data_IF_058808672074
#
_entry.id   IF_058808672074
#
_cell.length_a   1.000
_cell.length_b   1.000
_cell.length_c   1.000
_cell.angle_alpha   90.00
_cell.angle_beta   90.00
_cell.angle_gamma   90.00
#
_symmetry.space_group_name_H-M   'P 1'
#
loop_
_entity.id
_entity.type
_entity.pdbx_description
1 polymer ?
#
# COMPACT_ATOMS: atom_id res chain seq x y z
N UNK A 1 28.05 -60.85 -19.67
CA UNK A 1 28.17 -59.64 -18.91
C UNK A 1 29.35 -59.65 -18.08
N UNK A 2 30.47 -58.63 -18.23
CA UNK A 2 32.01 -58.52 -17.44
C UNK A 2 31.42 -57.51 -16.54
N UNK A 3 32.36 -57.27 -15.53
CA UNK A 3 31.96 -56.52 -14.43
C UNK A 3 32.24 -54.72 -14.67
N UNK A 4 33.16 -55.07 -16.11
CA UNK A 4 33.12 -53.59 -16.36
C UNK A 4 31.75 -52.89 -17.09
N UNK A 5 31.12 -54.04 -18.18
CA UNK A 5 29.56 -53.71 -18.26
C UNK A 5 28.59 -53.00 -17.59
N UNK A 6 28.63 -53.47 -16.06
CA UNK A 6 27.55 -53.63 -15.28
C UNK A 6 28.17 -52.23 -14.67
N UNK A 7 28.93 -52.05 -14.33
CA UNK A 7 30.01 -50.37 -13.97
C UNK A 7 29.15 -49.65 -14.56
N UNK A 8 29.58 -49.67 -16.33
CA UNK A 8 29.11 -48.82 -17.30
C UNK A 8 27.62 -48.66 -17.29
N UNK A 9 27.03 -49.61 -16.91
CA UNK A 9 25.07 -49.37 -16.66
C UNK A 9 25.07 -48.67 -15.63
N UNK A 10 25.42 -49.16 -14.43
CA UNK A 10 25.33 -48.72 -13.30
C UNK A 10 25.31 -46.88 -13.33
N UNK A 11 26.61 -46.87 -13.89
CA UNK A 11 26.61 -45.15 -13.63
C UNK A 11 26.26 -44.72 -14.65
N UNK A 12 25.26 -45.27 -15.79
CA UNK A 12 24.78 -44.34 -17.19
C UNK A 12 23.28 -44.10 -16.64
N UNK A 13 22.92 -45.55 -15.43
CA UNK A 13 21.68 -45.09 -15.33
C UNK A 13 21.62 -43.97 -14.21
N UNK A 14 22.38 -44.03 -12.67
CA UNK A 14 22.77 -42.67 -12.22
C UNK A 14 22.27 -41.69 -12.58
N UNK A 15 23.23 -41.12 -13.90
CA UNK A 15 23.60 -40.03 -14.49
C UNK A 15 22.38 -39.44 -15.10
N UNK A 16 21.11 -40.39 -15.62
CA UNK A 16 19.59 -40.63 -16.25
C UNK A 16 18.86 -39.93 -15.14
N UNK A 17 19.01 -41.00 -13.41
CA UNK A 17 18.16 -40.38 -12.70
C UNK A 17 18.29 -38.92 -12.19
N UNK A 18 20.06 -38.88 -12.31
CA UNK A 18 20.19 -37.43 -12.04
C UNK A 18 19.88 -36.42 -12.81
N UNK A 19 20.13 -36.66 -14.40
CA UNK A 19 19.45 -35.65 -15.47
C UNK A 19 17.84 -35.71 -15.36
N UNK A 20 17.11 -36.66 -15.07
CA UNK A 20 15.97 -36.41 -14.92
C UNK A 20 15.39 -35.78 -13.67
N UNK A 21 15.88 -35.31 -12.88
CA UNK A 21 15.60 -35.14 -11.50
C UNK A 21 15.67 -33.47 -11.63
N UNK A 22 16.85 -33.04 -12.39
CA UNK A 22 17.14 -31.78 -13.20
C UNK A 22 16.12 -31.47 -13.86
N UNK A 23 15.88 -31.88 -14.64
CA UNK A 23 14.64 -31.45 -15.99
C UNK A 23 13.70 -30.96 -15.07
N UNK A 24 13.24 -32.18 -13.98
CA UNK A 24 11.63 -31.94 -12.98
C UNK A 24 11.73 -30.63 -12.20
N UNK A 25 13.01 -30.41 -11.66
CA UNK A 25 13.05 -29.16 -11.11
C UNK A 25 13.17 -28.13 -11.85
N UNK A 26 13.65 -28.10 -13.33
CA UNK A 26 13.74 -26.65 -14.42
C UNK A 26 12.01 -26.52 -14.77
N UNK A 27 11.34 -27.82 -15.54
CA UNK A 27 9.90 -27.45 -15.25
C UNK A 27 8.58 -26.71 -14.14
N UNK A 28 9.05 -27.58 -13.00
CA UNK A 28 8.66 -27.12 -11.72
C UNK A 28 8.86 -25.40 -11.54
N UNK A 29 10.35 -25.22 -11.70
CA UNK A 29 10.94 -23.55 -11.54
C UNK A 29 10.09 -22.26 -12.89
N UNK A 30 9.74 -22.95 -14.40
CA UNK A 30 9.06 -22.32 -14.82
C UNK A 30 7.67 -22.33 -14.89
N UNK A 31 7.08 -23.59 -14.37
CA UNK A 31 5.72 -23.53 -13.84
C UNK A 31 5.51 -22.33 -12.78
N UNK A 32 6.40 -22.18 -11.83
CA UNK A 32 5.59 -21.19 -10.87
C UNK A 32 6.56 -19.86 -11.21
N UNK A 33 7.34 -19.56 -12.48
CA UNK A 33 7.06 -18.08 -12.87
C UNK A 33 6.48 -18.08 -13.55
N UNK A 34 5.82 -18.85 -14.31
CA UNK A 34 4.68 -18.62 -15.13
C UNK A 34 3.32 -18.66 -14.32
N UNK A 35 3.50 -18.94 -13.23
CA UNK A 35 2.28 -18.70 -12.42
C UNK A 35 2.09 -17.30 -11.69
N UNK A 36 3.28 -16.72 -11.10
CA UNK A 36 3.53 -15.35 -10.99
C UNK A 36 3.09 -14.29 -11.56
N UNK A 37 2.82 -14.78 -13.20
CA UNK A 37 3.29 -13.30 -14.44
C UNK A 37 1.95 -13.74 -14.55
N UNK A 38 0.88 -14.65 -14.99
CA UNK A 38 -0.60 -15.38 -15.11
C UNK A 38 -1.58 -14.82 -14.37
N UNK A 39 -1.41 -14.14 -13.36
CA UNK A 39 -2.18 -14.02 -12.08
C UNK A 39 -2.69 -12.37 -12.51
N UNK A 40 -4.16 -12.19 -12.21
CA UNK A 40 -4.33 -10.37 -12.74
C UNK A 40 -4.04 -9.59 -11.06
N UNK A 41 -3.99 -10.71 -9.88
CA UNK A 41 -3.81 -10.32 -8.85
C UNK A 41 -2.25 -10.69 -8.15
N UNK A 42 -1.41 -9.95 -7.90
CA UNK A 42 -0.04 -10.06 -7.41
C UNK A 42 0.40 -10.85 -6.01
N UNK A 43 -1.50 -10.81 -5.12
CA UNK A 43 -1.18 -11.91 -3.91
C UNK A 43 -1.40 -13.33 -4.53
N UNK A 44 -2.06 -13.36 -5.14
CA UNK A 44 -3.03 -14.78 -5.43
C UNK A 44 -2.02 -15.56 -6.21
N UNK A 45 -0.71 -14.95 -7.20
CA UNK A 45 0.13 -15.39 -7.73
C UNK A 45 1.39 -15.80 -6.71
N UNK A 46 1.80 -14.98 -5.85
CA UNK A 46 2.80 -15.38 -4.59
C UNK A 46 2.02 -16.25 -3.57
N UNK A 47 0.65 -16.34 -3.37
CA UNK A 47 0.24 -17.52 -2.08
C UNK A 47 0.32 -18.79 -3.19
N UNK A 48 -0.46 -18.98 -4.35
CA UNK A 48 -0.22 -20.21 -5.00
C UNK A 48 1.56 -20.73 -5.30
N UNK A 49 2.44 -19.66 -5.80
CA UNK A 49 3.68 -20.44 -5.71
C UNK A 49 3.85 -20.74 -4.18
N UNK A 50 3.87 -20.07 -3.10
CA UNK A 50 4.27 -20.66 -1.96
C UNK A 50 3.77 -21.83 -1.73
N UNK A 51 2.68 -22.30 -2.03
CA UNK A 51 2.00 -23.31 -1.84
C UNK A 51 2.61 -24.25 -2.89
N UNK A 52 2.58 -24.38 -4.05
CA UNK A 52 3.42 -25.22 -4.78
C UNK A 52 4.74 -25.34 -3.95
N UNK A 53 5.32 -24.63 -3.46
CA UNK A 53 6.78 -24.49 -2.81
C UNK A 53 7.04 -25.21 -1.37
N UNK A 54 6.02 -24.79 -1.19
CA UNK A 54 5.53 -25.45 0.67
C UNK A 54 5.29 -27.38 -0.06
N UNK A 55 4.88 -27.78 -0.74
CA UNK A 55 4.36 -28.93 -0.77
C UNK A 55 5.59 -29.85 -1.70
N UNK A 56 6.22 -29.16 -2.22
CA UNK A 56 7.24 -29.71 -3.17
C UNK A 56 8.13 -29.95 -2.01
N UNK A 57 8.95 -28.74 -2.12
CA UNK A 57 9.87 -28.74 -0.25
C UNK A 57 9.82 -29.83 0.50
N UNK A 58 8.30 -30.02 0.62
CA UNK A 58 7.82 -30.83 2.21
C UNK A 58 7.93 -30.37 3.14
N UNK A 59 8.23 -28.32 3.31
CA UNK A 59 8.47 -27.97 4.38
C UNK A 59 6.31 -27.70 5.00
N UNK A 60 6.98 -27.06 6.49
CA UNK A 60 6.01 -26.90 7.35
C UNK A 60 5.52 -25.66 6.99
N UNK A 61 6.14 -24.37 6.91
CA UNK A 61 5.68 -23.44 6.40
C UNK A 61 6.89 -22.79 4.94
N UNK A 62 6.11 -22.31 3.91
CA UNK A 62 7.14 -21.20 2.91
C UNK A 62 6.31 -19.96 3.23
N UNK A 63 6.99 -18.85 2.98
CA UNK A 63 6.61 -17.25 3.19
C UNK A 63 7.49 -16.35 2.57
N UNK A 64 7.21 -15.03 2.37
CA UNK A 64 7.49 -13.73 2.16
C UNK A 64 7.43 -12.89 3.61
N UNK A 65 8.49 -12.25 3.69
CA UNK A 65 8.44 -11.16 4.07
C UNK A 65 9.10 -10.25 3.69
N UNK A 66 8.45 -8.86 3.84
CA UNK A 66 8.88 -7.53 3.22
C UNK A 66 9.57 -7.02 4.57
N UNK A 67 10.52 -5.97 3.80
CA UNK A 67 10.79 -4.91 4.58
C UNK A 67 10.20 -3.36 4.41
N UNK A 68 10.21 -3.33 5.38
CA UNK A 68 8.90 -1.79 5.72
C UNK A 68 9.89 -0.77 6.07
N UNK A 69 9.68 0.19 5.38
CA UNK A 69 10.58 2.11 5.36
C UNK A 69 10.97 2.52 6.58
N UNK A 70 10.33 1.60 8.34
CA UNK A 70 10.50 2.09 9.41
C UNK A 70 11.71 1.20 9.65
N UNK A 71 12.62 0.30 8.74
CA UNK A 71 13.67 -0.40 9.12
C UNK A 71 13.10 -1.88 9.87
N UNK A 72 11.67 -2.26 9.90
CA UNK A 72 10.90 -3.04 10.39
C UNK A 72 10.77 -4.64 9.32
N UNK A 73 10.22 -5.39 9.67
CA UNK A 73 9.98 -6.71 8.88
C UNK A 73 8.65 -7.31 8.86
N UNK A 74 7.76 -7.89 7.66
CA UNK A 74 6.41 -8.29 7.91
C UNK A 74 6.30 -9.75 7.24
N UNK A 75 5.93 -10.61 8.11
CA UNK A 75 5.73 -12.03 7.49
C UNK A 75 4.54 -11.56 6.27
N UNK A 76 4.30 -11.09 5.28
CA UNK A 76 3.20 -10.83 4.05
C UNK A 76 2.54 -11.68 3.68
N UNK A 77 3.17 -12.97 2.88
CA UNK A 77 2.65 -14.09 2.75
C UNK A 77 3.20 -15.44 3.27
N UNK A 78 2.25 -16.13 3.59
CA UNK A 78 2.67 -17.48 4.04
C UNK A 78 1.83 -18.51 4.16
N UNK A 79 2.18 -19.67 3.11
CA UNK A 79 1.42 -21.26 3.22
C UNK A 79 2.17 -21.99 4.56
N UNK A 80 0.91 -23.03 5.05
CA UNK A 80 1.41 -23.49 5.85
C UNK A 80 0.73 -25.07 5.60
N UNK A 81 1.42 -26.04 5.98
CA UNK A 81 1.20 -27.27 5.62
C UNK A 81 0.19 -27.61 6.58
N UNK A 82 -1.12 -28.82 6.27
CA UNK A 82 -2.06 -29.15 7.27
C UNK A 82 -1.24 -29.51 8.82
N UNK A 83 -1.91 -28.57 9.93
CA UNK A 83 -1.62 -29.38 11.42
C UNK A 83 -0.70 -27.95 11.41
N UNK A 84 -0.22 -27.62 11.16
CA UNK A 84 0.98 -26.58 11.04
C UNK A 84 0.62 -25.15 11.52
N UNK A 85 0.88 -24.50 12.39
CA UNK A 85 -0.08 -23.30 12.61
C UNK A 85 0.81 -21.96 12.58
N UNK A 86 -0.50 -20.97 11.35
CA UNK A 86 0.49 -20.01 10.98
C UNK A 86 1.03 -18.89 12.06
N UNK A 87 1.89 -18.07 11.55
CA UNK A 87 2.65 -16.99 12.04
C UNK A 87 2.54 -15.68 11.86
N UNK A 88 1.79 -15.92 10.51
CA UNK A 88 1.95 -14.53 9.50
C UNK A 88 1.50 -13.16 10.46
N UNK A 89 0.13 -13.53 11.69
CA UNK A 89 -0.20 -12.44 12.50
C UNK A 89 0.61 -12.54 13.44
N UNK A 90 1.97 -13.04 14.12
CA UNK A 90 2.24 -12.96 15.03
C UNK A 90 4.09 -12.19 14.44
N UNK A 91 3.85 -12.37 13.19
CA UNK A 91 5.80 -11.67 12.44
C UNK A 91 5.42 -10.50 11.69
N UNK A 92 4.33 -9.40 12.16
CA UNK A 92 4.44 -8.29 11.61
C UNK A 92 4.84 -7.15 12.10
N UNK A 93 5.89 -6.37 11.49
CA UNK A 93 6.61 -5.01 12.26
C UNK A 93 7.75 -5.33 13.45
N UNK A 94 8.44 -6.67 12.79
CA UNK A 94 9.73 -7.04 13.44
C UNK A 94 10.30 -6.30 13.15
N UNK A 95 11.23 -5.42 14.45
CA UNK A 95 12.50 -4.81 14.17
C UNK A 95 14.05 -5.43 13.74
N UNK A 96 14.35 -4.83 13.14
CA UNK A 96 15.95 -5.44 13.12
C UNK A 96 16.57 -5.97 13.64
N UNK A 97 17.01 -5.39 15.12
CA UNK A 97 17.46 -6.05 15.65
C UNK A 97 17.42 -7.35 16.37
N UNK A 98 15.87 -7.23 15.49
CA UNK A 98 15.51 -9.05 16.43
C UNK A 98 16.22 -10.15 15.31
N UNK A 99 16.86 -9.74 14.30
CA UNK A 99 17.49 -10.64 13.55
C UNK A 99 18.20 -9.88 12.90
N UNK A 100 19.54 -9.42 13.72
CA UNK A 100 20.68 -8.46 13.17
C UNK A 100 21.42 -9.03 12.51
N UNK A 101 21.53 -10.80 12.76
CA UNK A 101 22.64 -11.59 11.58
C UNK A 101 22.07 -11.82 10.32
N UNK A 102 20.81 -11.96 10.40
CA UNK A 102 19.85 -12.30 8.96
C UNK A 102 19.92 -10.84 8.42
N UNK A 103 19.83 -9.52 8.80
CA UNK A 103 19.90 -8.16 8.20
C UNK A 103 20.86 -8.29 7.60
N UNK A 104 21.94 -8.44 8.16
CA UNK A 104 23.06 -8.21 7.27
C UNK A 104 23.81 -8.99 6.64
N UNK A 105 23.32 -10.58 6.54
CA UNK A 105 24.16 -11.42 5.33
C UNK A 105 22.96 -11.05 4.44
N UNK A 106 21.21 -10.62 4.27
CA UNK A 106 20.71 -10.43 3.52
C UNK A 106 21.16 -9.20 2.52
N UNK A 107 21.44 -8.30 3.37
CA UNK A 107 22.21 -6.97 2.40
C UNK A 107 23.41 -7.23 1.95
N UNK A 108 24.30 -8.47 2.30
CA UNK A 108 25.48 -9.06 1.22
C UNK A 108 25.34 -9.77 0.17
N UNK A 109 23.53 -10.61 -0.22
CA UNK A 109 23.18 -11.07 -0.93
C UNK A 109 23.18 -12.27 -0.67
N UNK A 110 23.99 -12.74 0.60
CA UNK A 110 23.94 -14.08 1.47
C UNK A 110 22.41 -14.70 1.73
N UNK A 111 22.58 -16.06 1.40
CA UNK A 111 21.35 -16.84 2.11
C UNK A 111 21.76 -17.20 3.72
N UNK A 112 20.29 -17.77 4.30
CA UNK A 112 20.38 -18.14 5.72
C UNK A 112 20.47 -19.53 5.33
N UNK A 113 21.05 -20.44 6.13
CA UNK A 113 20.55 -21.89 5.98
C UNK A 113 21.14 -22.07 7.08
N UNK A 114 19.94 -23.37 7.85
CA UNK A 114 20.18 -23.76 9.53
C UNK A 114 19.54 -25.51 8.72
N UNK A 115 20.88 -26.03 9.38
CA UNK A 115 20.49 -27.25 9.49
C UNK A 115 19.89 -28.02 10.69
N UNK A 116 20.62 -27.62 11.37
CA UNK A 116 20.39 -27.53 12.85
C UNK A 116 19.97 -26.51 13.42
N UNK A 117 19.25 -26.31 14.50
CA UNK A 117 18.54 -24.86 14.95
C UNK A 117 19.58 -24.73 16.12
N UNK A 118 20.28 -25.71 17.16
CA UNK A 118 20.99 -25.55 17.99
C UNK A 118 22.64 -24.85 17.42
N UNK A 119 23.01 -25.49 16.30
CA UNK A 119 23.71 -24.95 15.90
C UNK A 119 23.89 -23.75 15.81
N UNK A 120 23.16 -22.23 16.01
CA UNK A 120 23.24 -21.00 15.44
C UNK A 120 22.94 -20.48 17.65
N UNK A 121 22.55 -21.16 18.05
CA UNK A 121 22.68 -20.59 19.40
C UNK A 121 23.38 -19.49 19.81
N UNK A 122 24.57 -20.38 19.90
CA UNK A 122 25.95 -19.47 20.40
C UNK A 122 26.23 -18.03 19.48
N UNK A 123 25.95 -18.13 18.05
CA UNK A 123 26.72 -17.45 17.35
C UNK A 123 25.39 -16.25 17.00
N UNK A 124 23.98 -16.41 16.87
CA UNK A 124 22.79 -16.06 16.60
C UNK A 124 21.82 -16.34 17.47
N UNK A 125 21.67 -15.89 18.74
CA UNK A 125 21.20 -15.99 20.23
C UNK A 125 19.75 -15.47 20.21
N UNK A 126 19.29 -14.44 19.11
CA UNK A 126 18.21 -13.31 18.63
C UNK A 126 17.58 -14.40 18.12
N UNK A 127 17.61 -14.72 16.53
CA UNK A 127 17.14 -15.32 15.84
C UNK A 127 16.78 -16.99 16.13
N UNK A 128 17.84 -17.60 17.11
CA UNK A 128 17.53 -18.82 17.41
C UNK A 128 16.18 -19.08 18.22
N UNK A 129 15.79 -17.83 19.43
CA UNK A 129 15.25 -17.48 20.19
C UNK A 129 14.04 -17.29 19.68
N UNK A 130 13.48 -16.56 18.44
CA UNK A 130 12.29 -16.51 17.28
C UNK A 130 11.93 -17.81 16.58
N UNK A 131 12.94 -18.41 16.02
CA UNK A 131 12.91 -20.11 15.40
C UNK A 131 12.43 -20.61 16.34
N UNK A 132 12.77 -21.20 17.57
CA UNK A 132 12.32 -21.81 18.40
C UNK A 132 11.27 -21.88 18.95
N UNK A 133 10.54 -20.54 19.42
CA UNK A 133 9.37 -20.13 19.26
C UNK A 133 8.56 -20.95 18.78
N UNK A 134 8.76 -20.89 17.13
CA UNK A 134 8.25 -21.09 16.29
C UNK A 134 8.22 -22.69 15.77
N UNK A 135 8.52 -23.27 16.59
CA UNK A 135 9.19 -25.08 16.08
C UNK A 135 10.12 -25.08 14.80
N UNK A 136 10.83 -24.05 14.20
CA UNK A 136 11.82 -24.62 13.07
C UNK A 136 12.99 -25.08 14.30
N UNK A 137 13.44 -26.29 13.29
CA UNK A 137 14.24 -27.18 14.08
C UNK A 137 15.35 -26.71 12.43
N UNK A 138 15.39 -26.34 11.12
CA UNK A 138 15.54 -26.59 10.04
C UNK A 138 15.25 -24.90 9.21
N UNK A 139 15.82 -24.21 8.37
CA UNK A 139 15.59 -22.96 7.82
C UNK A 139 16.25 -22.82 6.79
N UNK A 140 15.17 -22.73 5.03
CA UNK A 140 16.51 -21.95 3.97
C UNK A 140 15.44 -20.79 3.72
N UNK A 141 16.64 -19.68 3.57
CA UNK A 141 16.00 -17.97 3.22
C UNK A 141 17.09 -17.68 2.26
N UNK A 142 16.31 -17.06 1.67
CA UNK A 142 16.84 -16.12 0.46
C UNK A 142 16.77 -14.61 0.63
N UNK A 143 17.52 -13.71 0.52
CA UNK A 143 16.98 -12.24 0.35
C UNK A 143 16.37 -12.43 -1.09
N UNK A 144 15.03 -11.29 -1.36
CA UNK A 144 15.07 -10.79 -2.54
C UNK A 144 15.36 -9.00 -2.63
N UNK A 145 16.29 -9.06 -3.61
CA UNK A 145 16.69 -7.80 -4.07
C UNK A 145 16.22 -7.39 -5.44
N UNK A 146 15.92 -6.22 -5.72
CA UNK A 146 15.66 -5.61 -7.17
C UNK A 146 16.80 -3.83 -6.95
N UNK A 147 17.14 -4.13 -7.87
CA UNK A 147 18.33 -2.87 -8.47
C UNK A 147 18.94 -2.69 -7.23
N UNK A 148 19.83 -3.65 -6.37
CA UNK A 148 20.60 -4.12 -5.46
C UNK A 148 20.08 -3.17 -4.03
N UNK A 149 18.94 -2.96 -3.92
CA UNK A 149 18.38 -2.62 -2.79
C UNK A 149 17.23 -4.00 -2.07
N UNK A 150 17.80 -4.11 -1.17
CA UNK A 150 16.81 -5.58 -0.26
C UNK A 150 15.04 -4.91 0.13
N UNK A 151 14.50 -5.62 -1.01
CA UNK A 151 13.15 -6.09 -0.44
C UNK A 151 12.43 -6.45 0.59
N UNK A 152 12.91 -7.30 0.96
CA UNK A 152 12.36 -8.74 1.97
C UNK A 152 13.46 -10.01 1.86
N UNK A 153 12.80 -11.20 2.12
CA UNK A 153 13.15 -12.75 1.79
C UNK A 153 11.94 -13.36 1.76
N UNK A 154 12.19 -14.54 1.29
CA UNK A 154 11.97 -15.65 1.07
C UNK A 154 12.13 -17.41 1.63
N UNK A 155 11.25 -17.36 2.38
CA UNK A 155 12.17 -18.85 3.06
C UNK A 155 11.12 -20.38 3.37
N UNK A 156 11.34 -20.96 3.71
CA UNK A 156 10.88 -22.47 4.10
C UNK A 156 11.55 -23.13 5.28
N UNK A 157 10.47 -23.22 6.12
CA UNK A 157 11.03 -23.90 7.57
C UNK A 157 10.49 -25.49 7.65
N UNK A 158 11.66 -25.87 8.11
CA UNK A 158 11.47 -27.78 8.42
C UNK A 158 11.21 -28.29 7.06
N UNK A 159 11.83 -27.88 5.94
CA UNK A 159 11.68 -28.31 4.44
C UNK A 159 12.63 -30.05 4.52
N UNK A 160 12.58 -30.55 3.65
CA UNK A 160 13.26 -31.96 3.35
C UNK A 160 14.70 -31.52 3.15
N UNK A 161 15.45 -31.93 4.07
CA UNK A 161 16.88 -31.29 3.91
C UNK A 161 17.82 -32.03 3.02
N UNK A 162 17.32 -33.36 1.78
CA UNK A 162 18.09 -34.30 1.21
C UNK A 162 17.93 -33.39 -0.14
N UNK A 163 17.10 -32.01 -0.29
CA UNK A 163 16.34 -31.37 -1.65
C UNK A 163 17.39 -30.12 -0.77
N UNK A 164 18.09 -29.78 -0.34
CA UNK A 164 18.30 -28.60 0.22
C UNK A 164 19.50 -27.55 -0.57
N UNK A 165 20.52 -28.74 -1.46
CA UNK A 165 20.68 -27.90 -2.75
C UNK A 165 19.98 -27.50 -3.96
N UNK A 166 19.06 -28.20 -4.13
CA UNK A 166 17.88 -27.49 -5.23
C UNK A 166 16.70 -26.80 -4.38
N UNK A 167 16.65 -26.67 -3.57
CA UNK A 167 15.67 -25.65 -2.45
C UNK A 167 16.16 -24.77 -2.53
N UNK A 168 17.52 -24.52 -2.22
CA UNK A 168 18.71 -23.53 -2.29
C UNK A 168 18.24 -22.50 -3.82
N UNK A 169 18.61 -23.21 -4.74
CA UNK A 169 18.55 -22.96 -6.56
C UNK A 169 17.04 -22.49 -6.01
N UNK A 170 16.07 -23.40 -5.97
CA UNK A 170 14.50 -22.73 -6.35
C UNK A 170 14.10 -21.21 -5.58
N UNK A 171 14.73 -20.53 -4.23
CA UNK A 171 14.14 -20.00 -3.04
C UNK A 171 15.73 -18.80 -3.57
N UNK A 172 16.69 -18.92 -4.38
CA UNK A 172 17.01 -17.89 -4.92
C UNK A 172 16.78 -17.58 -6.39
N UNK A 173 16.23 -18.30 -7.44
CA UNK A 173 15.52 -17.84 -8.37
C UNK A 173 14.05 -17.21 -8.07
N UNK A 174 13.60 -17.29 -7.49
CA UNK A 174 11.84 -17.38 -6.71
C UNK A 174 12.34 -15.84 -5.93
N UNK A 175 13.04 -15.84 -5.44
CA UNK A 175 13.52 -14.60 -4.17
C UNK A 175 13.42 -13.15 -5.59
N UNK A 176 14.37 -13.55 -6.61
CA UNK A 176 14.51 -12.78 -7.75
C UNK A 176 13.09 -12.65 -8.62
N UNK A 177 12.23 -13.15 -9.42
CA UNK A 177 10.99 -13.07 -9.43
C UNK A 177 9.97 -12.70 -9.36
N UNK A 178 9.86 -12.60 -7.17
CA UNK A 178 8.78 -12.27 -6.69
C UNK A 178 8.88 -10.96 -6.09
N UNK A 179 10.77 -10.26 -6.30
CA UNK A 179 11.22 -8.54 -6.26
C UNK A 179 10.81 -8.21 -7.71
N UNK A 180 10.86 -8.58 -8.74
CA UNK A 180 10.89 -8.07 -10.23
C UNK A 180 8.96 -7.46 -10.02
N UNK A 181 8.61 -8.63 -9.93
CA UNK A 181 6.81 -9.11 -9.84
C UNK A 181 6.40 -7.87 -8.89
N UNK A 182 6.75 -7.54 -7.57
CA UNK A 182 6.31 -6.62 -6.66
C UNK A 182 7.01 -5.16 -6.94
N UNK A 183 8.20 -5.30 -7.41
CA UNK A 183 8.60 -3.64 -7.55
C UNK A 183 8.00 -3.22 -8.88
N UNK A 184 7.84 -4.17 -10.12
CA UNK A 184 6.29 -3.71 -10.87
C UNK A 184 5.38 -3.23 -11.02
N UNK A 185 4.31 -4.31 -9.64
CA UNK A 185 3.59 -3.49 -9.00
C UNK A 185 3.18 -2.63 -8.46
N UNK A 186 4.16 -1.87 -7.44
CA UNK A 186 4.65 -0.92 -6.77
C UNK A 186 4.85 -0.10 -7.81
N UNK A 187 5.31 0.28 -8.73
CA UNK A 187 5.73 1.50 -9.73
C UNK A 187 4.35 1.31 -10.07
N UNK A 188 3.69 0.57 -10.92
CA UNK A 188 2.20 0.41 -11.49
C UNK A 188 1.26 1.48 -10.69
N UNK A 189 1.05 0.93 -9.18
CA UNK A 189 0.17 1.53 -8.30
C UNK A 189 0.80 2.79 -8.14
N UNK A 190 1.98 2.94 -7.96
CA UNK A 190 2.39 4.40 -7.82
C UNK A 190 2.02 5.52 -8.76
N UNK A 191 2.38 5.05 -10.20
CA UNK A 191 1.60 5.38 -11.64
C UNK A 191 0.63 5.87 -11.80
N UNK A 192 -0.43 5.06 -11.31
CA UNK A 192 -1.89 5.27 -11.24
C UNK A 192 -2.61 6.22 -9.87
N UNK A 193 -2.35 6.20 -8.74
CA UNK A 193 -2.29 7.39 -7.93
C UNK A 193 -1.78 8.96 -8.62
N UNK A 194 -0.62 8.97 -8.88
CA UNK A 194 -0.38 10.06 -9.45
C UNK A 194 -1.38 10.45 -10.70
N UNK A 195 -1.50 9.77 -11.60
CA UNK A 195 -2.16 10.03 -12.75
C UNK A 195 -3.58 10.14 -12.17
N UNK A 196 -4.62 10.08 -11.10
CA UNK A 196 -5.47 10.11 -10.13
C UNK A 196 -5.36 11.22 -9.76
N UNK A 197 -4.29 12.06 -9.04
CA UNK A 197 -4.10 13.21 -8.27
C UNK A 197 -4.15 14.56 -9.35
N UNK A 198 -3.44 13.80 -10.48
CA UNK A 198 -3.26 15.05 -11.71
C UNK A 198 -4.62 15.13 -12.22
N UNK A 199 -5.22 14.25 -12.41
CA UNK A 199 -6.46 14.50 -13.47
C UNK A 199 -7.27 15.26 -12.21
N UNK A 200 -7.57 14.75 -10.79
CA UNK A 200 -8.62 15.84 -9.41
C UNK A 200 -8.25 17.08 -9.78
N UNK A 201 -6.46 16.95 -9.94
CA UNK A 201 -6.36 19.21 -9.90
C UNK A 201 -6.16 19.55 -11.13
N UNK A 202 -6.53 18.52 -12.22
CA UNK A 202 -7.15 19.49 -13.64
C UNK A 202 -8.47 20.03 -13.47
N UNK A 203 -9.20 18.87 -12.91
CA UNK A 203 -11.10 18.70 -12.77
C UNK A 203 -10.98 19.98 -11.91
N UNK A 204 -10.51 20.23 -10.68
CA UNK A 204 -10.32 21.27 -9.67
C UNK A 204 -10.10 22.69 -10.08
N UNK A 205 -9.06 22.72 -10.79
CA UNK A 205 -8.53 24.06 -12.31
C UNK A 205 -9.49 24.10 -12.60
N UNK A 206 -10.28 23.62 -13.64
CA UNK A 206 -10.89 24.34 -14.41
C UNK A 206 -12.32 24.41 -13.95
N UNK A 207 -12.96 23.75 -12.72
CA UNK A 207 -14.28 24.08 -12.00
C UNK A 207 -13.84 25.39 -11.18
N UNK A 208 -12.91 26.31 -11.14
CA UNK A 208 -12.48 27.38 -10.57
C UNK A 208 -12.34 28.01 -11.70
N UNK A 209 -12.35 27.91 -12.82
CA UNK A 209 -11.78 29.04 -14.23
C UNK A 209 -13.28 29.41 -14.45
N UNK A 210 -14.22 28.04 -14.60
CA UNK A 210 -15.56 27.97 -14.81
C UNK A 210 -16.24 29.26 -13.97
N UNK A 211 -16.26 28.72 -12.32
CA UNK A 211 -17.24 29.60 -11.72
C UNK A 211 -16.20 31.18 -11.51
N UNK A 212 -15.20 31.38 -11.93
CA UNK A 212 -14.30 32.73 -12.41
C UNK A 212 -15.05 34.00 -13.45
N UNK A 213 -14.82 32.44 -14.44
CA UNK A 213 -15.69 33.26 -15.41
C UNK A 213 -17.04 33.30 -15.40
N UNK A 214 -17.74 32.94 -14.55
CA UNK A 214 -19.51 33.01 -14.54
C UNK A 214 -19.60 33.79 -13.07
N UNK A 215 -18.30 34.25 -12.74
CA UNK A 215 -19.00 35.29 -11.48
C UNK A 215 -19.21 34.72 -10.54
N UNK A 216 -19.22 33.03 -10.07
CA UNK A 216 -19.80 32.52 -9.29
C UNK A 216 -18.75 32.38 -8.11
N UNK A 217 -19.02 32.71 -6.42
CA UNK A 217 -18.36 32.11 -5.65
C UNK A 217 -19.07 31.79 -4.81
N UNK A 218 -18.48 30.50 -4.04
CA UNK A 218 -18.73 29.67 -3.19
C UNK A 218 -18.47 29.88 -1.57
N UNK A 219 -19.01 29.93 -0.62
CA UNK A 219 -19.25 30.14 0.41
C UNK A 219 -19.84 29.33 1.30
N UNK A 220 -19.79 29.01 2.85
CA UNK A 220 -19.89 28.30 4.01
C UNK A 220 -20.64 29.29 4.97
N UNK A 221 -21.47 29.70 6.09
CA UNK A 221 -21.82 29.78 7.09
C UNK A 221 -21.36 28.91 8.01
N UNK A 222 -20.63 28.97 9.18
CA UNK A 222 -20.61 28.10 10.35
C UNK A 222 -21.10 28.54 11.61
N UNK A 223 -22.01 28.18 12.35
CA UNK A 223 -22.64 28.50 13.38
C UNK A 223 -22.58 27.62 14.99
N UNK A 224 -21.79 27.42 15.34
CA UNK A 224 -21.67 26.91 16.64
C UNK A 224 -22.43 27.63 17.86
N UNK A 225 -22.86 27.17 18.87
CA UNK A 225 -23.33 27.59 20.32
C UNK A 225 -22.28 27.90 20.68
N UNK A 226 -23.19 29.38 21.83
CA UNK A 226 -22.06 30.25 22.12
C UNK A 226 -20.89 30.82 21.48
N UNK A 227 -20.92 30.79 19.72
CA UNK A 227 -19.74 31.74 19.29
C UNK A 227 -20.35 32.72 18.04
N UNK A 228 -19.32 33.13 17.89
CA UNK A 228 -20.27 34.20 16.43
C UNK A 228 -19.90 33.30 15.39
N UNK A 229 -20.78 33.45 14.45
CA UNK A 229 -20.79 33.02 13.11
C UNK A 229 -19.62 33.16 12.15
N UNK A 230 -19.15 32.37 11.36
CA UNK A 230 -18.07 32.38 10.54
C UNK A 230 -18.26 32.15 9.01
N UNK A 231 -18.00 33.09 8.37
CA UNK A 231 -18.21 32.62 6.85
C UNK A 231 -16.79 32.34 6.39
N UNK A 232 -16.64 30.84 5.79
CA UNK A 232 -15.43 30.38 4.57
C UNK A 232 -15.91 31.20 3.24
N UNK A 233 -14.91 31.38 2.69
CA UNK A 233 -15.03 31.83 1.47
C UNK A 233 -14.66 31.78 0.67
N UNK A 234 -14.62 31.34 -0.97
CA UNK A 234 -13.55 31.09 -1.87
C UNK A 234 -13.11 32.40 -2.59
N UNK A 235 -12.20 32.24 -3.31
CA UNK A 235 -11.12 33.54 -3.32
C UNK A 235 -11.92 34.07 -4.50
N UNK A 236 -13.20 33.74 -5.21
CA UNK A 236 -13.84 34.42 -6.07
C UNK A 236 -15.21 35.21 -5.36
N UNK A 237 -15.60 34.44 -4.33
CA UNK A 237 -17.06 34.86 -3.60
C UNK A 237 -15.92 36.13 -2.79
N UNK A 238 -14.74 36.15 -2.32
CA UNK A 238 -14.12 37.17 -1.41
C UNK A 238 -14.01 38.25 -2.14
N UNK A 239 -13.79 38.35 -3.50
CA UNK A 239 -13.51 39.12 -4.63
C UNK A 239 -15.05 39.85 -4.90
N UNK A 240 -16.15 39.32 -5.07
CA UNK A 240 -17.48 39.43 -5.66
C UNK A 240 -17.80 40.48 -4.24
N UNK A 241 -17.33 39.72 -2.74
CA UNK A 241 -17.41 40.54 -1.89
C UNK A 241 -17.10 42.31 -1.72
N UNK A 242 -15.46 42.13 -2.60
CA UNK A 242 -14.41 42.93 -2.11
C UNK A 242 -13.75 42.83 -0.97
N UNK A 243 -13.67 41.83 -0.36
CA UNK A 243 -12.80 41.83 0.72
C UNK A 243 -11.31 41.63 0.48
N UNK A 244 -10.33 41.87 1.65
CA UNK A 244 -8.79 41.88 1.41
C UNK A 244 -8.42 40.95 1.62
N UNK A 245 -7.30 40.55 1.27
CA UNK A 245 -6.32 39.20 1.73
C UNK A 245 -6.24 38.95 2.71
N UNK A 246 -6.09 40.04 3.99
CA UNK A 246 -6.08 39.45 5.36
C UNK A 246 -7.36 39.51 5.88
N UNK A 247 -8.19 39.06 4.98
CA UNK A 247 -9.77 39.13 5.93
C UNK A 247 -9.86 37.90 6.62
N UNK A 248 -10.21 37.69 8.34
CA UNK A 248 -10.80 36.64 8.56
C UNK A 248 -12.08 35.82 8.18
N UNK A 249 -12.15 34.40 8.80
CA UNK A 249 -13.76 33.96 8.27
C UNK A 249 -14.46 34.83 9.41
N UNK A 250 -14.71 35.43 10.25
CA UNK A 250 -14.96 36.23 11.10
C UNK A 250 -15.54 37.49 10.86
N UNK A 251 -14.90 37.87 10.15
CA UNK A 251 -14.85 39.80 9.86
C UNK A 251 -15.33 39.23 8.67
N UNK A 252 -15.54 37.86 7.55
CA UNK A 252 -15.63 38.03 6.70
C UNK A 252 -17.26 37.75 6.35
N UNK A 253 -18.11 37.22 7.75
CA UNK A 253 -19.40 37.07 8.02
C UNK A 253 -20.29 38.55 8.07
N UNK A 254 -19.21 39.55 9.26
CA UNK A 254 -19.33 40.67 9.71
C UNK A 254 -19.38 41.81 8.66
N UNK A 255 -18.55 41.61 7.66
CA UNK A 255 -18.67 42.55 6.57
C UNK A 255 -20.38 42.40 5.79
N UNK A 256 -20.05 41.00 5.41
CA UNK A 256 -21.20 40.40 4.48
C UNK A 256 -22.54 40.73 5.58
N UNK A 257 -22.87 40.64 6.63
CA UNK A 257 -24.11 40.84 7.21
C UNK A 257 -24.27 41.82 7.76
N UNK A 258 -22.89 43.11 8.01
CA UNK A 258 -23.27 44.52 7.99
C UNK A 258 -23.57 45.37 6.65
N UNK A 259 -23.43 45.06 5.89
CA UNK A 259 -23.10 45.35 4.52
C UNK A 259 -24.51 45.15 3.79
N UNK A 260 -25.62 44.50 3.91
CA UNK A 260 -27.19 44.19 3.40
C UNK A 260 -27.58 44.63 3.71
N UNK A 261 -28.25 45.54 2.70
CA UNK A 261 -28.86 47.33 2.98
C UNK A 261 -30.70 46.69 4.17
N UNK A 262 -30.57 47.44 4.51
CA UNK A 262 -31.91 47.12 5.75
C UNK A 262 -33.37 46.58 5.14
N UNK A 263 -33.44 47.09 4.12
CA UNK A 263 -34.82 46.66 3.02
C UNK A 263 -34.94 45.35 2.47
N UNK A 264 -33.58 44.28 2.82
CA UNK A 264 -33.17 43.21 2.19
C UNK A 264 -33.19 42.17 3.26
N UNK A 265 -32.66 42.96 4.81
CA UNK A 265 -32.26 41.65 5.94
C UNK A 265 -32.93 40.92 6.12
N UNK A 266 -34.31 40.95 6.18
CA UNK A 266 -35.44 40.10 6.50
C UNK A 266 -35.62 39.05 5.23
N UNK A 267 -35.19 39.51 4.04
CA UNK A 267 -35.82 38.81 3.02
C UNK A 267 -34.40 37.47 2.86
N UNK A 268 -32.95 38.16 3.09
CA UNK A 268 -32.37 37.59 3.56
C UNK A 268 -32.27 36.31 4.48
N UNK A 269 -32.66 36.45 5.98
CA UNK A 269 -33.09 35.55 6.76
C UNK A 269 -34.11 34.97 6.72
N UNK A 270 -35.15 34.91 5.51
CA UNK A 270 -36.18 34.43 5.47
C UNK A 270 -35.81 33.23 4.75
N UNK A 271 -34.51 33.52 3.60
CA UNK A 271 -33.90 32.56 2.84
C UNK A 271 -33.07 31.50 3.58
N UNK A 272 -32.63 31.93 4.47
CA UNK A 272 -31.45 31.14 5.72
C UNK A 272 -32.86 29.84 6.02
N UNK A 273 -33.49 30.62 6.24
CA UNK A 273 -34.73 29.88 7.04
C UNK A 273 -35.30 28.51 6.37
N UNK A 274 -35.59 29.28 5.04
CA UNK A 274 -36.28 27.93 3.89
C UNK A 274 -35.05 27.17 3.78
N UNK A 275 -33.80 27.98 3.27
CA UNK A 275 -32.56 26.93 3.02
C UNK A 275 -32.33 25.58 4.26
N UNK A 276 -32.98 25.69 5.42
CA UNK A 276 -33.01 24.77 6.43
C UNK A 276 -34.33 24.20 6.38
N UNK A 277 -35.05 24.24 6.13
CA UNK A 277 -36.67 23.88 6.17
C UNK A 277 -36.54 23.03 4.98
N UNK A 278 -36.35 23.60 3.69
CA UNK A 278 -36.75 22.98 2.35
C UNK A 278 -35.52 22.63 1.75
N UNK A 279 -34.32 22.78 2.04
CA UNK A 279 -33.10 22.44 1.49
C UNK A 279 -32.60 22.97 0.70
N UNK A 280 -32.86 23.69 0.39
CA UNK A 280 -32.71 25.33 -0.38
C UNK A 280 -33.55 26.91 -1.09
N UNK A 281 -32.58 27.58 -0.93
CA UNK A 281 -33.47 28.77 -1.53
C UNK A 281 -32.27 29.77 -1.78
N UNK A 282 -32.59 30.39 -2.59
CA UNK A 282 -32.03 31.91 -3.19
C UNK A 282 -32.72 32.93 -2.83
N UNK A 283 -31.75 34.25 -2.65
CA UNK A 283 -32.13 35.48 -2.55
C UNK A 283 -31.28 36.77 -3.59
N UNK A 284 -31.76 37.63 -3.79
CA UNK A 284 -30.90 38.45 -4.61
C UNK A 284 -31.02 39.81 -3.91
N UNK A 285 -30.27 40.85 -3.69
CA UNK A 285 -29.91 41.93 -3.21
C UNK A 285 -28.84 42.83 -3.84
N UNK A 286 -29.03 43.84 -3.66
CA UNK A 286 -27.84 45.35 -4.14
C UNK A 286 -26.72 44.82 -3.10
N UNK A 287 -25.61 45.19 -3.53
CA UNK A 287 -24.01 44.82 -2.82
C UNK A 287 -23.09 46.32 -3.28
N UNK A 288 -23.08 47.30 -2.50
CA UNK A 288 -22.04 47.63 -2.46
C UNK A 288 -20.68 47.31 -2.63
N UNK A 289 -20.10 47.05 -3.74
CA UNK A 289 -19.10 46.70 -3.84
C UNK A 289 -17.51 48.03 -3.93
N UNK A 290 -16.41 47.44 -2.83
CA UNK A 290 -15.79 48.97 -2.75
C UNK A 290 -15.24 49.63 -4.12
N UNK A 291 -15.00 48.89 -4.91
CA UNK A 291 -14.14 49.95 -6.66
C UNK A 291 -15.30 49.28 -7.82
N UNK A 292 -16.30 48.73 -7.87
CA UNK A 292 -17.78 48.39 -8.76
C UNK A 292 -19.10 48.95 -8.03
N UNK A 293 -18.79 49.98 -7.33
CA UNK A 293 -19.83 50.45 -6.87
C UNK A 293 -20.99 49.29 -6.62
N UNK A 294 -22.47 49.67 -6.81
CA UNK A 294 -23.34 48.94 -6.26
C UNK A 294 -24.11 47.99 -7.46
N UNK A 295 -23.47 46.53 -7.39
CA UNK A 295 -23.90 45.64 -8.12
C UNK A 295 -24.75 44.06 -7.66
N UNK A 296 -25.36 43.18 -7.83
CA UNK A 296 -26.38 42.79 -7.84
C UNK A 296 -25.74 41.21 -7.42
N UNK A 297 -26.12 40.61 -6.37
CA UNK A 297 -25.64 39.22 -6.20
C UNK A 297 -26.81 38.49 -5.53
N UNK A 298 -27.08 37.63 -6.41
CA UNK A 298 -28.02 36.38 -5.87
C UNK A 298 -27.41 35.55 -5.65
N UNK A 299 -27.44 35.16 -4.38
CA UNK A 299 -26.81 34.19 -3.16
C UNK A 299 -28.34 33.09 -2.91
N UNK A 300 -27.69 31.77 -3.50
CA UNK A 300 -27.98 30.69 -3.20
C UNK A 300 -27.73 29.51 -2.06
N UNK A 301 -28.47 29.20 -1.54
CA UNK A 301 -27.81 27.99 0.20
C UNK A 301 -28.40 26.46 -0.36
N UNK A 302 -27.63 25.81 -0.02
CA UNK A 302 -28.28 24.51 0.00
C UNK A 302 -27.77 23.74 1.58
N UNK A 303 -28.69 23.08 1.85
CA UNK A 303 -28.45 22.19 3.17
C UNK A 303 -27.41 20.85 2.41
N UNK A 304 -26.31 21.02 3.46
CA UNK A 304 -25.83 19.87 3.20
C UNK A 304 -25.97 18.39 3.40
N UNK A 305 -25.85 17.23 3.08
CA UNK A 305 -26.73 15.91 3.49
C UNK A 305 -25.95 15.17 4.95
N UNK A 306 -24.82 15.91 5.37
CA UNK A 306 -24.45 15.44 6.41
C UNK A 306 -24.85 15.87 7.48
N UNK A 307 -25.60 17.36 7.41
CA UNK A 307 -26.03 17.21 9.04
C UNK A 307 -27.20 17.47 9.16
N UNK A 308 -27.44 16.30 10.31
CA UNK A 308 -28.49 16.18 10.92
C UNK A 308 -28.12 16.76 12.20
#
# INVERSE_FOLDING_TARGET
MSLTENHTIAELLYENEKLSAELEAERFMLELITSLSSTELIDDGINNVLCKVGEYTCADRAYVFEINEDYTTTNTYEWCKEGVTPQIDNLKGIPFESMPNWIHLFLQGENILIEELEDIKAEMPQEYGLLKFQNVQTLIAFPISVHEKLMGFVGVDNPDMKKSRLIRRLLSLLGYYIGVAVDAYKKECTKLEMASIKSRQKYRRNIEEIFRGAQIGIWSIIKQEGKEPVMEADANMRELLGLTKGTTSEECYRIWRDNIPSEYTEKVDNCVKETLEKGYADVIYPWHHPTRGKIWIRCGGVRPKDYE
#
